data_IF_729721263955
#
_entry.id   IF_729721263955
#
_cell.length_a   1.000
_cell.length_b   1.000
_cell.length_c   1.000
_cell.angle_alpha   90.00
_cell.angle_beta   90.00
_cell.angle_gamma   90.00
#
_symmetry.space_group_name_H-M   'P 1'
#
loop_
_entity.id
_entity.type
_entity.pdbx_description
1 polymer ?
#
# COMPACT_ATOMS: atom_id res chain seq x y z
N UNK A 1 26.81 20.97 7.11
CA UNK A 1 26.25 20.92 6.42
C UNK A 1 26.21 19.33 5.84
N UNK A 2 25.04 18.31 6.75
CA UNK A 2 24.96 16.91 6.55
C UNK A 2 24.18 16.65 5.18
N UNK A 3 25.19 15.66 4.10
CA UNK A 3 24.83 15.67 3.08
C UNK A 3 23.74 14.20 3.34
N UNK A 4 23.13 14.48 3.14
CA UNK A 4 21.18 13.57 3.40
C UNK A 4 21.68 13.17 2.14
N UNK A 5 22.20 11.46 2.04
CA UNK A 5 22.21 10.54 1.03
C UNK A 5 20.89 10.05 0.82
N UNK A 6 20.19 11.00 -0.47
CA UNK A 6 18.80 9.32 -0.65
C UNK A 6 19.44 8.50 -1.05
N UNK A 7 18.65 7.39 0.13
CA UNK A 7 18.47 6.19 -0.23
C UNK A 7 17.57 5.53 -1.51
N UNK A 8 18.54 5.13 -2.53
CA UNK A 8 18.14 4.56 -3.44
C UNK A 8 16.78 4.02 -3.25
N UNK A 9 15.66 4.29 -4.50
CA UNK A 9 14.38 3.82 -4.71
C UNK A 9 14.06 2.19 -4.99
N UNK A 10 13.69 1.44 -3.95
CA UNK A 10 13.33 0.19 -4.48
C UNK A 10 14.20 -1.01 -3.69
N UNK A 11 14.60 -1.14 -2.60
CA UNK A 11 15.24 -2.26 -2.16
C UNK A 11 14.29 -2.81 -1.35
N UNK A 12 13.21 -3.86 -1.66
CA UNK A 12 12.54 -4.92 -0.98
C UNK A 12 13.25 -5.77 0.33
N UNK A 13 14.56 -5.81 0.40
CA UNK A 13 15.71 -5.62 1.44
C UNK A 13 16.71 -5.29 1.75
N UNK A 14 16.55 -5.05 3.16
CA UNK A 14 18.03 -3.93 3.94
C UNK A 14 19.24 -5.35 4.28
N UNK A 15 20.26 -4.78 4.67
CA UNK A 15 20.87 -5.03 5.58
C UNK A 15 21.26 -5.05 6.79
N UNK A 16 21.98 -5.59 7.93
CA UNK A 16 21.89 -5.24 8.94
C UNK A 16 22.34 -3.57 9.38
N UNK A 17 23.72 -3.30 8.48
CA UNK A 17 23.43 -2.04 8.38
C UNK A 17 22.67 -0.98 8.23
N UNK A 18 21.68 -1.32 6.72
CA UNK A 18 20.75 0.05 6.63
C UNK A 18 19.69 0.00 7.80
N UNK A 19 19.31 -1.42 8.32
CA UNK A 19 18.56 -1.73 9.56
C UNK A 19 18.85 -0.90 10.53
N UNK A 20 20.26 -1.01 11.27
CA UNK A 20 20.87 -0.13 12.16
C UNK A 20 20.43 1.07 12.12
N UNK A 21 20.74 1.94 11.11
CA UNK A 21 20.69 3.20 10.52
C UNK A 21 19.09 3.25 10.34
N UNK A 22 18.19 2.97 10.45
CA UNK A 22 16.81 3.24 10.18
C UNK A 22 16.29 3.00 11.72
N UNK A 23 16.41 2.19 12.47
CA UNK A 23 16.06 2.04 14.24
C UNK A 23 16.96 2.65 14.76
N UNK A 24 17.72 3.55 14.40
CA UNK A 24 18.95 4.30 15.44
C UNK A 24 20.01 3.30 16.29
N UNK A 25 20.52 2.11 16.13
CA UNK A 25 20.68 1.31 16.49
C UNK A 25 22.32 0.87 16.22
N UNK A 26 22.76 0.60 17.73
CA UNK A 26 24.23 -0.32 16.42
C UNK A 26 24.53 -1.72 15.60
N UNK A 27 25.13 -2.00 14.93
CA UNK A 27 24.77 -2.67 13.94
C UNK A 27 24.93 -4.56 14.69
N UNK A 28 25.23 -4.31 16.01
CA UNK A 28 25.42 -5.55 16.75
C UNK A 28 24.26 -5.86 17.52
N UNK A 29 23.36 -4.90 17.84
CA UNK A 29 22.11 -4.43 18.41
C UNK A 29 21.13 -5.73 17.11
N UNK A 30 21.10 -5.19 16.23
CA UNK A 30 20.51 -5.67 14.42
C UNK A 30 20.81 -7.32 13.89
N UNK A 31 22.03 -7.10 14.34
CA UNK A 31 22.32 -8.83 14.31
C UNK A 31 22.41 -10.00 15.46
N UNK A 32 22.15 -9.28 16.72
CA UNK A 32 21.48 -9.89 17.93
C UNK A 32 19.82 -10.15 17.35
N UNK A 33 19.02 -9.18 16.96
CA UNK A 33 17.60 -9.87 17.27
C UNK A 33 17.54 -10.49 16.15
N UNK A 34 18.13 -10.62 14.87
CA UNK A 34 17.98 -11.78 13.58
C UNK A 34 18.62 -13.09 14.09
N UNK A 35 19.58 -13.00 15.03
CA UNK A 35 20.29 -14.07 15.24
C UNK A 35 19.43 -14.80 16.52
N UNK A 36 18.48 -14.09 17.16
CA UNK A 36 17.59 -14.72 18.66
C UNK A 36 16.57 -14.78 17.54
N UNK A 37 16.08 -14.38 16.56
CA UNK A 37 15.01 -14.89 15.62
C UNK A 37 13.83 -13.91 15.83
N UNK A 38 14.21 -12.80 16.74
CA UNK A 38 13.26 -11.77 16.77
C UNK A 38 12.91 -10.64 15.55
N UNK A 39 13.84 -10.78 14.81
CA UNK A 39 13.95 -10.32 13.59
C UNK A 39 13.98 -11.27 12.25
N UNK A 40 13.33 -11.36 11.89
CA UNK A 40 13.28 -12.65 10.55
C UNK A 40 14.35 -11.78 9.34
N UNK A 41 14.57 -12.83 8.76
CA UNK A 41 15.32 -13.07 7.73
C UNK A 41 15.89 -14.14 7.25
N UNK A 42 16.69 -13.67 6.43
CA UNK A 42 17.66 -14.86 5.26
C UNK A 42 19.53 -14.26 5.45
N UNK A 43 20.05 -15.64 5.59
CA UNK A 43 21.62 -15.79 5.28
C UNK A 43 21.61 -15.81 3.74
N UNK A 44 22.83 -15.22 3.08
CA UNK A 44 22.75 -15.12 1.23
C UNK A 44 23.64 -16.64 1.55
N UNK A 45 23.58 -18.00 0.73
CA UNK A 45 24.60 -19.09 0.66
C UNK A 45 25.58 -18.45 0.18
N UNK A 46 26.63 -19.02 1.03
CA UNK A 46 28.09 -18.96 0.97
C UNK A 46 28.56 -17.98 1.80
N UNK A 47 27.96 -16.63 2.26
CA UNK A 47 28.09 -15.50 2.74
C UNK A 47 27.15 -15.67 4.15
N UNK A 48 28.55 -14.84 5.16
CA UNK A 48 27.69 -14.58 6.37
C UNK A 48 26.58 -13.46 6.34
N UNK A 49 26.29 -12.48 5.39
CA UNK A 49 25.98 -11.63 5.21
C UNK A 49 24.06 -12.11 5.61
N UNK A 50 23.50 -11.37 6.23
CA UNK A 50 22.32 -11.24 6.99
C UNK A 50 21.15 -10.31 5.19
N UNK A 51 20.24 -10.65 5.26
CA UNK A 51 19.17 -9.61 4.36
C UNK A 51 17.72 -9.87 5.07
N UNK A 52 17.24 -8.97 5.46
CA UNK A 52 16.41 -8.44 6.01
C UNK A 52 15.16 -8.18 5.15
N UNK A 53 13.95 -8.28 5.12
CA UNK A 53 12.86 -8.25 4.51
C UNK A 53 12.40 -6.46 5.47
N UNK A 54 11.97 -5.96 3.91
CA UNK A 54 11.30 -4.61 4.90
C UNK A 54 10.29 -4.61 5.31
N UNK A 55 9.20 -5.67 4.82
CA UNK A 55 8.18 -6.13 5.71
C UNK A 55 8.15 -6.39 7.03
N UNK A 56 9.39 -7.46 7.29
CA UNK A 56 9.77 -8.03 8.12
C UNK A 56 10.09 -7.03 9.87
N UNK A 57 10.86 -5.84 9.01
CA UNK A 57 11.55 -4.86 9.82
C UNK A 57 10.33 -4.20 10.24
N UNK A 58 9.18 -4.02 9.38
CA UNK A 58 8.34 -2.89 10.00
C UNK A 58 7.38 -3.91 10.73
N UNK A 59 6.59 -5.18 10.95
CA UNK A 59 6.23 -5.82 11.77
C UNK A 59 7.50 -5.99 12.89
N UNK A 60 8.29 -5.95 13.14
CA UNK A 60 9.52 -5.90 14.39
C UNK A 60 9.40 -4.47 14.82
N UNK A 61 9.22 -3.58 14.53
CA UNK A 61 9.20 -2.31 14.73
C UNK A 61 7.76 -1.73 15.12
N UNK A 62 6.55 -2.31 14.77
CA UNK A 62 4.88 -1.88 15.34
C UNK A 62 5.34 -3.35 16.24
N UNK A 63 5.91 -3.93 16.72
CA UNK A 63 5.46 -5.38 17.52
C UNK A 63 6.37 -4.44 18.95
N UNK A 64 7.23 -4.00 18.92
CA UNK A 64 8.08 -3.60 20.00
C UNK A 64 8.43 -1.92 20.03
N UNK A 65 7.10 -1.30 19.52
CA UNK A 65 6.77 0.34 19.85
C UNK A 65 8.46 1.03 19.49
N UNK A 66 8.82 0.70 18.25
CA UNK A 66 10.16 1.86 17.48
C UNK A 66 9.62 2.56 16.42
N UNK A 67 10.05 4.09 17.22
CA UNK A 67 9.68 4.70 16.07
C UNK A 67 10.32 4.57 14.68
N UNK A 68 9.20 4.35 14.01
CA UNK A 68 9.48 3.63 12.52
C UNK A 68 9.80 5.02 11.78
N UNK A 69 10.31 5.96 12.09
CA UNK A 69 10.27 7.49 11.47
C UNK A 69 11.26 7.56 10.60
N UNK A 70 12.11 6.37 9.91
CA UNK A 70 13.12 6.44 9.29
C UNK A 70 13.24 5.20 7.89
N UNK A 71 11.60 4.51 8.04
CA UNK A 71 11.93 3.56 7.26
C UNK A 71 10.54 3.85 6.13
N UNK A 72 11.68 4.75 5.29
CA UNK A 72 10.70 4.94 3.91
C UNK A 72 10.41 3.48 2.75
N UNK A 73 9.65 2.84 3.36
CA UNK A 73 8.63 2.84 3.26
C UNK A 73 8.17 3.68 2.43
N UNK A 74 7.77 4.16 0.75
CA UNK A 74 7.13 5.11 0.34
C UNK A 74 5.73 4.85 0.84
N UNK A 75 5.39 5.34 1.43
CA UNK A 75 3.85 6.04 1.78
C UNK A 75 2.63 5.38 0.86
N UNK A 76 2.18 4.67 1.54
CA UNK A 76 0.67 3.61 0.29
C UNK A 76 0.56 4.35 -0.60
N UNK A 77 0.72 4.43 -1.72
CA UNK A 77 0.14 5.35 -2.85
C UNK A 77 -1.39 4.37 -3.15
N UNK A 78 -2.36 5.63 -2.96
CA UNK A 78 -4.01 4.92 -3.15
C UNK A 78 -4.40 6.42 -4.19
N UNK A 79 -5.01 5.40 -5.49
CA UNK A 79 -5.95 6.35 -6.36
C UNK A 79 -7.10 6.20 -5.95
N UNK A 80 -7.87 7.40 -6.09
CA UNK A 80 -9.49 7.29 -5.69
C UNK A 80 -10.27 7.71 -6.98
N UNK A 81 -10.93 6.82 -7.66
CA UNK A 81 -11.59 7.05 -9.06
C UNK A 81 -13.77 7.65 -8.28
N UNK A 82 -13.56 8.21 -8.22
CA UNK A 82 -14.85 9.09 -7.98
C UNK A 82 -15.52 10.69 -8.70
N UNK A 83 -15.94 10.90 -9.73
CA UNK A 83 -16.83 11.74 -10.31
C UNK A 83 -17.54 12.75 -8.99
N UNK A 84 -17.52 12.66 -7.73
CA UNK A 84 -17.87 13.76 -6.67
C UNK A 84 -16.59 14.18 -6.42
N UNK A 85 -15.85 15.03 -6.63
CA UNK A 85 -14.87 16.16 -6.37
C UNK A 85 -14.76 16.18 -4.58
N UNK A 86 -15.73 16.23 -3.93
CA UNK A 86 -15.74 16.78 -2.48
C UNK A 86 -16.02 15.90 -2.13
N UNK A 87 -16.44 14.70 -2.02
CA UNK A 87 -16.57 13.42 -1.86
C UNK A 87 -15.12 12.68 -1.99
N UNK A 88 -14.46 12.80 -2.79
CA UNK A 88 -13.02 12.26 -3.50
C UNK A 88 -12.43 12.59 -2.10
N UNK A 89 -12.19 14.03 -2.09
CA UNK A 89 -11.56 15.14 -1.67
C UNK A 89 -11.26 15.14 0.18
N UNK A 90 -12.47 14.35 0.71
CA UNK A 90 -12.69 14.62 1.97
C UNK A 90 -12.28 13.43 2.32
N UNK A 91 -12.66 12.17 1.60
CA UNK A 91 -12.06 10.78 1.87
C UNK A 91 -10.32 11.08 1.99
N UNK A 92 -9.88 11.37 0.87
CA UNK A 92 -8.33 11.58 0.35
C UNK A 92 -7.58 12.17 1.78
N UNK A 93 -8.14 13.26 2.41
CA UNK A 93 -7.72 13.90 3.31
C UNK A 93 -7.65 13.64 4.58
N UNK A 94 -8.83 12.87 4.79
CA UNK A 94 -9.11 11.60 5.68
C UNK A 94 -8.23 10.08 5.88
N UNK A 95 -7.53 9.78 4.74
CA UNK A 95 -6.64 8.92 4.10
C UNK A 95 -5.12 9.13 4.43
N UNK A 96 -5.15 10.22 4.16
CA UNK A 96 -3.71 11.06 4.27
C UNK A 96 -3.16 11.57 6.13
N UNK A 97 -4.50 11.45 6.68
CA UNK A 97 -3.87 12.35 8.11
C UNK A 97 -4.01 11.14 8.63
N UNK A 98 -5.22 10.19 8.92
CA UNK A 98 -4.98 9.08 9.24
C UNK A 98 -4.36 7.76 9.05
N UNK A 99 -4.49 7.34 7.96
CA UNK A 99 -3.47 6.40 7.38
C UNK A 99 -2.17 6.68 6.79
N UNK A 100 -1.98 7.47 6.94
CA UNK A 100 -0.52 8.33 6.30
C UNK A 100 -0.02 8.16 4.69
N UNK A 101 -1.46 7.90 4.34
CA UNK A 101 -1.17 7.22 2.72
C UNK A 101 -0.56 8.63 1.94
N UNK A 102 -0.02 8.32 0.53
CA UNK A 102 0.23 9.27 -0.35
C UNK A 102 -1.23 8.95 -1.25
N UNK A 103 -2.74 10.21 -1.63
CA UNK A 103 -3.75 10.04 -2.34
C UNK A 103 -3.71 11.26 -3.53
N UNK A 104 -4.07 10.50 -4.39
CA UNK A 104 -4.57 11.19 -5.48
C UNK A 104 -5.63 10.88 -5.62
N UNK A 105 -7.11 11.74 -6.47
CA UNK A 105 -7.97 11.85 -7.10
C UNK A 105 -8.03 11.88 -8.61
N UNK A 106 -9.21 11.14 -8.92
CA UNK A 106 -9.79 11.52 -11.06
C UNK A 106 -11.38 11.22 -10.83
N UNK A 107 -11.38 12.10 -11.85
CA UNK A 107 -13.16 12.11 -12.19
C UNK A 107 -13.45 11.30 -13.38
N UNK A 108 -12.30 10.66 -13.90
CA UNK A 108 -13.02 9.62 -15.16
C UNK A 108 -12.26 8.12 -15.42
N UNK A 109 -12.80 7.50 -16.13
CA UNK A 109 -12.40 6.13 -16.92
C UNK A 109 -10.73 6.63 -17.48
N UNK A 110 -11.16 7.95 -18.52
CA UNK A 110 -9.48 8.19 -18.86
C UNK A 110 -8.45 8.41 -17.70
N UNK A 111 -8.70 9.32 -17.09
CA UNK A 111 -7.55 9.95 -16.12
C UNK A 111 -7.26 8.79 -15.08
N UNK A 112 -8.38 7.79 -14.84
CA UNK A 112 -7.99 6.81 -14.06
C UNK A 112 -6.77 6.06 -14.36
N UNK A 113 -6.64 5.41 -16.06
CA UNK A 113 -5.50 5.08 -16.46
C UNK A 113 -4.29 5.77 -16.73
N UNK A 114 -5.02 7.16 -17.18
CA UNK A 114 -3.48 7.99 -17.46
C UNK A 114 -2.42 8.16 -15.80
N UNK A 115 -3.32 7.97 -15.05
CA UNK A 115 -2.34 8.65 -13.41
C UNK A 115 -2.24 7.23 -12.90
N UNK A 116 -2.98 6.53 -13.24
CA UNK A 116 -2.60 4.72 -12.55
C UNK A 116 -1.13 4.44 -13.34
N UNK A 117 -1.14 4.93 -14.74
CA UNK A 117 0.09 4.75 -15.34
C UNK A 117 1.42 5.53 -14.37
N UNK A 118 1.48 6.57 -14.14
CA UNK A 118 2.60 7.50 -13.64
C UNK A 118 2.71 7.77 -12.18
N UNK A 119 1.60 7.25 -11.42
CA UNK A 119 1.11 7.44 -10.50
C UNK A 119 1.31 5.92 -9.75
N UNK A 120 1.24 4.77 -10.52
CA UNK A 120 1.62 3.34 -9.90
C UNK A 120 0.96 3.48 -8.85
N UNK A 121 -0.22 3.43 -8.52
CA UNK A 121 -1.16 3.41 -7.19
C UNK A 121 -0.57 2.01 -6.85
N UNK A 122 -0.38 1.81 -5.49
CA UNK A 122 -0.86 0.27 -4.59
C UNK A 122 -2.38 -0.18 -4.77
N UNK A 123 -2.96 1.18 -4.58
CA UNK A 123 -4.76 0.59 -4.59
C UNK A 123 -5.22 1.98 -5.46
N UNK A 124 -6.16 1.36 -6.10
CA UNK A 124 -7.57 2.08 -6.47
C UNK A 124 -8.48 1.83 -6.15
N UNK A 125 -8.96 2.94 -5.62
CA UNK A 125 -10.54 2.95 -4.63
C UNK A 125 -11.35 3.47 -6.01
N UNK A 126 -12.27 2.46 -6.28
CA UNK A 126 -13.39 2.69 -7.36
C UNK A 126 -14.63 3.06 -6.82
N UNK A 127 -15.92 4.17 -7.00
CA UNK A 127 -16.87 3.93 -6.53
C UNK A 127 -17.50 3.95 -7.40
N UNK A 128 -18.36 2.77 -6.81
CA UNK A 128 -19.36 2.17 -8.21
C UNK A 128 -20.53 2.84 -8.84
N UNK A 129 -21.01 3.92 -7.68
CA UNK A 129 -22.30 5.06 -8.02
C UNK A 129 -21.47 6.14 -8.51
N UNK A 130 -20.31 6.28 -8.88
CA UNK A 130 -19.85 7.38 -9.83
C UNK A 130 -20.46 7.18 -11.14
N UNK A 131 -21.25 8.30 -11.40
CA UNK A 131 -21.66 8.61 -12.95
C UNK A 131 -20.35 9.10 -13.42
N UNK A 132 -20.49 8.54 -15.00
CA UNK A 132 -19.20 8.45 -15.84
C UNK A 132 -18.27 7.60 -15.60
N UNK A 133 -18.59 6.72 -14.60
CA UNK A 133 -17.02 5.86 -14.36
C UNK A 133 -17.37 4.10 -14.47
N UNK A 134 -17.26 3.80 -15.33
CA UNK A 134 -17.19 2.25 -15.39
C UNK A 134 -16.41 1.26 -14.71
N UNK A 135 -16.37 1.21 -13.32
CA UNK A 135 -15.92 0.55 -12.41
C UNK A 135 -15.08 -0.98 -13.03
N UNK A 136 -16.12 -1.71 -13.84
CA UNK A 136 -15.64 -2.85 -14.65
C UNK A 136 -14.57 -2.56 -15.89
N UNK A 137 -14.66 -1.52 -16.63
CA UNK A 137 -13.94 -1.44 -17.66
C UNK A 137 -12.62 -0.90 -17.12
N UNK A 138 -12.87 -0.35 -15.76
CA UNK A 138 -11.14 -0.03 -15.38
C UNK A 138 -10.59 -1.53 -14.62
N UNK A 139 -11.32 -1.78 -14.00
CA UNK A 139 -10.87 -3.19 -13.68
C UNK A 139 -10.21 -4.37 -15.01
N UNK A 140 -10.81 -4.92 -15.90
CA UNK A 140 -10.55 -5.01 -16.93
C UNK A 140 -9.49 -4.51 -17.72
N UNK A 141 -9.11 -3.04 -18.45
CA UNK A 141 -8.14 -2.09 -18.52
C UNK A 141 -6.74 -2.30 -17.47
N UNK A 142 -7.27 -2.80 -16.63
CA UNK A 142 -5.86 -2.62 -15.13
C UNK A 142 -5.52 -4.33 -15.36
N UNK A 143 -6.60 -4.93 -15.54
CA UNK A 143 -6.28 -6.52 -15.36
C UNK A 143 -5.39 -6.93 -16.84
N UNK A 144 -5.69 -6.30 -17.88
CA UNK A 144 -4.85 -5.91 -19.03
C UNK A 144 -3.76 -5.51 -19.59
N UNK A 145 -3.65 -4.91 -18.64
CA UNK A 145 -2.13 -4.33 -18.94
C UNK A 145 -0.94 -5.04 -17.94
N UNK A 146 0.16 -5.36 -18.01
CA UNK A 146 0.75 -6.34 -17.11
C UNK A 146 1.70 -5.22 -16.14
N UNK A 147 2.02 -3.97 -16.43
CA UNK A 147 2.51 -3.08 -15.73
C UNK A 147 1.54 -2.35 -14.30
N UNK A 148 0.28 -3.17 -14.43
CA UNK A 148 -0.72 -2.39 -13.68
C UNK A 148 -1.13 -3.55 -13.11
N UNK A 149 -1.05 -4.65 -12.90
CA UNK A 149 -1.53 -6.26 -12.93
C UNK A 149 -1.70 -5.96 -11.23
N UNK A 150 -0.10 -5.24 -10.91
CA UNK A 150 -0.11 -4.91 -8.86
C UNK A 150 -0.87 -4.02 -8.11
N UNK A 151 -1.90 -3.38 -9.34
CA UNK A 151 -2.47 -2.59 -8.37
C UNK A 151 -3.82 -3.46 -7.83
N UNK A 152 -3.94 -3.31 -6.20
CA UNK A 152 -5.09 -3.82 -6.09
C UNK A 152 -6.31 -2.84 -5.69
N UNK A 153 -7.23 -3.15 -6.25
CA UNK A 153 -8.72 -3.07 -7.33
C UNK A 153 -9.45 -3.00 -5.77
N UNK A 154 -10.19 -1.72 -4.99
CA UNK A 154 -10.95 -2.35 -4.56
C UNK A 154 -12.52 -1.38 -4.51
N UNK A 155 -13.39 -1.81 -4.50
CA UNK A 155 -14.87 -1.36 -4.73
C UNK A 155 -15.31 -0.44 -3.40
N UNK A 156 -15.43 1.01 -4.34
CA UNK A 156 -16.70 1.57 -2.84
C UNK A 156 -17.82 1.79 -3.32
N UNK A 157 -18.93 1.40 -2.55
CA UNK A 157 -20.29 1.01 -3.09
C UNK A 157 -20.33 1.57 -1.55
N UNK A 158 -22.22 1.62 -1.78
CA UNK A 158 -22.94 2.32 -0.70
C UNK A 158 -24.44 1.15 -0.32
N UNK A 159 -23.76 0.19 0.44
CA UNK A 159 -24.92 -0.67 1.14
C UNK A 159 -24.17 -2.19 0.16
N UNK A 160 -23.78 -2.95 0.48
CA UNK A 160 -23.67 -3.99 -0.69
C UNK A 160 -24.43 -5.65 0.26
N UNK A 161 -25.15 -6.20 -0.86
CA UNK A 161 -25.32 -7.12 -0.61
C UNK A 161 -24.22 -8.71 -0.41
N UNK A 162 -24.36 -9.64 0.45
CA UNK A 162 -23.07 -10.49 0.63
C UNK A 162 -23.04 -11.42 -1.13
N UNK A 163 -24.33 -11.69 -1.78
CA UNK A 163 -24.09 -11.73 -3.48
C UNK A 163 -23.86 -10.33 -4.38
N UNK A 164 -23.32 -9.74 -3.79
CA UNK A 164 -23.21 -8.24 -4.58
C UNK A 164 -21.46 -8.25 -4.24
N UNK A 165 -21.60 -8.17 -3.29
CA UNK A 165 -19.74 -8.53 -2.63
C UNK A 165 -18.75 -9.71 -3.23
N UNK A 166 -19.73 -10.50 -3.46
CA UNK A 166 -19.00 -12.04 -4.25
C UNK A 166 -18.70 -11.86 -5.80
N UNK A 167 -20.07 -11.00 -6.25
CA UNK A 167 -19.86 -10.69 -7.87
C UNK A 167 -18.65 -10.03 -8.24
N UNK A 168 -18.51 -9.00 -6.77
CA UNK A 168 -17.57 -7.94 -7.41
C UNK A 168 -16.15 -9.03 -7.48
N UNK A 169 -16.17 -9.41 -6.63
CA UNK A 169 -14.35 -10.64 -6.53
C UNK A 169 -15.04 -11.25 -7.87
N UNK A 170 -15.91 -11.73 -8.40
CA UNK A 170 -15.77 -12.52 -10.21
C UNK A 170 -15.09 -11.63 -10.76
N UNK A 171 -15.64 -10.47 -10.88
CA UNK A 171 -15.33 -9.54 -11.93
C UNK A 171 -13.83 -9.12 -11.70
N UNK A 172 -12.82 -9.25 -10.85
CA UNK A 172 -11.57 -9.73 -11.07
C UNK A 172 -11.38 -8.36 -9.90
N UNK A 173 -12.03 -7.80 -8.70
CA UNK A 173 -11.83 -6.65 -7.57
C UNK A 173 -11.06 -7.48 -6.14
N UNK A 174 -10.16 -6.99 -6.02
CA UNK A 174 -9.36 -7.36 -4.76
C UNK A 174 -10.14 -7.19 -3.32
N UNK A 175 -11.22 -6.46 -3.27
CA UNK A 175 -12.07 -6.03 -2.20
C UNK A 175 -13.11 -5.03 -2.89
N UNK A 176 -14.11 -5.21 -1.55
CA UNK A 176 -15.23 -4.09 -1.72
C UNK A 176 -15.42 -3.50 0.26
N UNK A 177 -15.76 -2.14 -0.38
CA UNK A 177 -15.86 -1.53 0.74
C UNK A 177 -17.50 -0.48 1.27
N UNK A 178 -18.22 -1.57 2.03
CA UNK A 178 -19.68 -1.23 1.82
C UNK A 178 -20.56 0.00 2.36
N UNK A 179 -19.36 0.80 2.85
CA UNK A 179 -20.01 2.32 3.37
C UNK A 179 -18.35 2.83 3.39
N UNK A 180 -18.40 3.54 2.08
CA UNK A 180 -16.97 4.54 2.08
C UNK A 180 -17.09 5.83 3.00
N UNK A 181 -18.22 6.27 3.80
CA UNK A 181 -18.42 7.09 4.87
C UNK A 181 -16.69 6.68 5.90
N UNK A 182 -17.69 5.40 6.12
CA UNK A 182 -16.69 4.32 7.01
C UNK A 182 -15.26 4.51 7.12
N UNK A 183 -14.35 5.35 7.27
CA UNK A 183 -12.73 5.56 7.04
C UNK A 183 -11.95 4.34 7.63
N UNK A 184 -12.88 4.02 8.78
CA UNK A 184 -12.06 2.72 9.17
C UNK A 184 -11.87 1.38 8.37
N UNK A 185 -13.43 0.92 7.65
CA UNK A 185 -13.35 0.01 7.14
C UNK A 185 -12.67 -0.07 6.13
N UNK A 186 -12.13 1.27 5.16
CA UNK A 186 -11.54 1.88 4.05
C UNK A 186 -9.81 1.22 4.17
N UNK A 187 -9.49 1.59 5.43
CA UNK A 187 -8.20 1.55 5.91
C UNK A 187 -8.05 0.25 6.15
N UNK A 188 -8.95 -0.73 6.91
CA UNK A 188 -9.13 -1.90 7.22
C UNK A 188 -8.77 -2.97 5.49
N UNK A 189 -9.45 -2.66 4.87
CA UNK A 189 -9.15 -3.35 3.38
C UNK A 189 -8.29 -2.70 2.75
N UNK A 190 -7.72 -1.26 3.03
CA UNK A 190 -6.40 -1.24 1.93
C UNK A 190 -5.62 -1.97 2.70
N UNK A 191 -5.34 -2.32 3.87
CA UNK A 191 -4.21 -2.94 4.98
C UNK A 191 -4.61 -4.34 4.44
N UNK A 192 -5.39 -4.85 4.41
CA UNK A 192 -5.81 -6.30 4.13
C UNK A 192 -5.50 -7.01 2.75
N UNK A 193 -5.42 -5.86 1.82
CA UNK A 193 -5.07 -6.07 0.23
C UNK A 193 -4.05 -5.53 -0.17
N UNK A 194 -2.88 -4.77 0.60
CA UNK A 194 -1.98 -4.93 0.77
C UNK A 194 -1.06 -5.41 1.40
N UNK A 195 -1.71 -6.22 2.33
CA UNK A 195 -0.78 -6.63 3.37
C UNK A 195 -0.13 -8.40 2.08
N UNK A 196 -0.54 -8.57 1.45
CA UNK A 196 -0.16 -9.79 0.17
C UNK A 196 1.36 -9.42 -0.29
N UNK A 197 1.77 -7.58 -0.44
CA UNK A 197 2.84 -7.24 -1.30
C UNK A 197 3.76 -7.48 -0.27
N UNK A 198 3.70 -7.93 0.89
CA UNK A 198 4.98 -7.77 2.10
C UNK A 198 5.49 -9.13 2.36
#
# INVERSE_FOLDING_TARGET
PIRTKRMAKGKNVLTTGDVAKICNVAPRTVSKWFDSGQLKGYRIPGSKDRRIPVSELTRFMKVHNMPATELAVGKIRVLIADSNGEAASALAGTLQTRGDYEVRTVRSNFETGVVAQKFAPHVLLVNLLAEGIDATEICKTIRSDEGLQTIKIIALANRLSGSESAALLQKGFDGCVSSPADVTEVIERIEETTAIIY
#
